data_IF_743175716577
#
_entry.id   IF_743175716577
#
_cell.length_a   1.000
_cell.length_b   1.000
_cell.length_c   1.000
_cell.angle_alpha   90.00
_cell.angle_beta   90.00
_cell.angle_gamma   90.00
#
_symmetry.space_group_name_H-M   'P 1'
#
loop_
_entity.id
_entity.type
_entity.pdbx_description
1 polymer ?
#
# COMPACT_ATOMS: atom_id res chain seq x y z
N UNK A 1 -3.96 -24.92 -2.53
CA UNK A 1 -3.93 -23.49 -1.65
C UNK A 1 -2.76 -22.22 -2.66
N UNK A 2 -3.71 -21.43 -2.67
CA UNK A 2 -2.74 -19.79 -3.80
C UNK A 2 -2.49 -19.45 -2.69
N UNK A 3 -0.75 -19.34 -3.31
CA UNK A 3 -0.26 -18.62 -2.05
C UNK A 3 0.29 -17.57 -2.43
N UNK A 4 0.10 -17.15 -3.36
CA UNK A 4 -0.04 -15.63 -3.98
C UNK A 4 -1.23 -15.14 -4.00
N UNK A 5 -1.11 -14.13 -3.64
CA UNK A 5 -2.62 -12.52 -3.56
C UNK A 5 -3.42 -13.13 -4.84
N UNK A 6 -4.72 -12.91 -5.27
CA UNK A 6 -5.43 -12.97 -6.60
C UNK A 6 -4.67 -12.06 -7.70
N UNK A 7 -4.12 -12.71 -8.91
CA UNK A 7 -3.61 -12.09 -9.90
C UNK A 7 -4.82 -10.84 -10.38
N UNK A 8 -4.94 -9.48 -10.39
CA UNK A 8 -5.96 -8.69 -10.48
C UNK A 8 -5.48 -7.67 -11.61
N UNK A 9 -4.29 -7.62 -12.54
CA UNK A 9 -3.70 -6.43 -13.30
C UNK A 9 -2.94 -7.23 -14.68
N UNK A 10 -2.95 -6.72 -15.85
CA UNK A 10 -2.21 -7.26 -16.68
C UNK A 10 -0.90 -7.17 -16.24
N UNK A 11 0.13 -7.33 -15.40
CA UNK A 11 1.09 -7.63 -14.78
C UNK A 11 1.42 -8.75 -14.04
N UNK A 12 0.25 -8.91 -13.49
CA UNK A 12 0.33 -9.63 -12.32
C UNK A 12 0.62 -11.47 -12.65
N UNK A 13 0.03 -11.55 -14.73
CA UNK A 13 0.61 -12.92 -14.52
C UNK A 13 1.73 -13.26 -15.16
N UNK A 14 2.55 -12.31 -15.87
CA UNK A 14 3.95 -12.25 -15.73
C UNK A 14 5.15 -12.31 -14.83
N UNK A 15 4.80 -11.87 -13.79
CA UNK A 15 5.03 -11.68 -12.72
C UNK A 15 5.33 -12.49 -12.06
N UNK A 16 4.19 -13.44 -11.56
CA UNK A 16 3.37 -14.81 -11.31
C UNK A 16 4.79 -15.65 -12.01
N UNK A 17 4.56 -15.46 -12.90
CA UNK A 17 5.53 -16.74 -14.09
C UNK A 17 6.85 -16.26 -13.81
N UNK A 18 7.54 -15.10 -13.86
CA UNK A 18 9.11 -15.20 -13.62
C UNK A 18 9.32 -15.69 -12.50
N UNK A 19 8.45 -15.19 -11.18
CA UNK A 19 8.83 -15.68 -10.01
C UNK A 19 8.95 -17.26 -9.72
N UNK A 20 7.96 -17.86 -10.49
CA UNK A 20 7.59 -19.03 -10.69
C UNK A 20 8.64 -19.68 -11.10
N UNK A 21 9.40 -19.39 -12.31
CA UNK A 21 10.60 -19.74 -12.93
C UNK A 21 11.59 -19.50 -12.14
N UNK A 22 12.08 -18.35 -12.04
CA UNK A 22 13.25 -17.89 -10.80
C UNK A 22 13.21 -18.79 -9.41
N UNK A 23 12.15 -19.32 -8.62
CA UNK A 23 11.88 -20.74 -7.88
C UNK A 23 12.58 -21.87 -8.21
N UNK A 24 11.51 -22.36 -9.43
CA UNK A 24 11.89 -23.63 -9.94
C UNK A 24 13.56 -23.76 -10.33
N UNK A 25 14.03 -22.84 -11.38
CA UNK A 25 15.65 -22.72 -10.95
C UNK A 25 16.14 -22.86 -9.81
N UNK A 26 16.29 -22.10 -9.31
CA UNK A 26 16.54 -22.14 -7.64
C UNK A 26 16.58 -23.24 -6.76
N UNK A 27 15.24 -23.86 -7.09
CA UNK A 27 15.58 -25.01 -5.97
C UNK A 27 15.92 -26.11 -6.61
N UNK A 28 16.01 -26.64 -8.28
CA UNK A 28 16.77 -27.57 -8.81
C UNK A 28 18.19 -27.19 -8.45
N UNK A 29 18.50 -25.66 -8.95
CA UNK A 29 19.90 -26.11 -8.15
C UNK A 29 20.57 -26.26 -6.83
N UNK A 30 19.94 -25.73 -5.78
CA UNK A 30 19.99 -26.10 -4.47
C UNK A 30 20.28 -27.84 -4.69
N UNK A 31 19.03 -28.53 -5.34
CA UNK A 31 18.83 -29.93 -4.79
C UNK A 31 20.49 -30.57 -5.35
N UNK A 32 20.46 -30.07 -6.97
CA UNK A 32 21.59 -30.67 -7.30
C UNK A 32 22.79 -30.49 -6.60
N UNK A 33 23.15 -28.91 -6.29
CA UNK A 33 25.02 -28.74 -5.78
C UNK A 33 24.46 -29.37 -4.24
N UNK A 34 23.66 -29.80 -3.41
CA UNK A 34 23.38 -30.58 -2.49
C UNK A 34 23.42 -31.93 -2.51
N UNK A 35 22.98 -32.54 -3.65
CA UNK A 35 23.35 -33.59 -4.04
C UNK A 35 24.87 -34.07 -4.08
N UNK A 36 25.09 -33.50 -5.23
CA UNK A 36 26.85 -33.19 -5.76
C UNK A 36 27.57 -33.07 -4.19
N UNK A 37 27.81 -32.40 -3.27
CA UNK A 37 28.18 -32.16 -2.18
C UNK A 37 28.43 -33.26 -1.37
N UNK A 38 26.84 -34.13 -0.94
CA UNK A 38 26.77 -35.23 0.14
C UNK A 38 27.65 -36.32 -0.86
N UNK A 39 27.54 -36.10 -2.49
CA UNK A 39 27.93 -37.36 -3.17
C UNK A 39 29.30 -37.36 -2.97
N UNK A 40 30.25 -35.95 -3.09
CA UNK A 40 31.73 -36.09 -3.04
C UNK A 40 32.51 -36.76 -1.74
N UNK A 41 31.24 -35.88 -0.53
CA UNK A 41 31.85 -36.36 0.53
C UNK A 41 32.11 -37.92 1.01
N UNK A 42 31.05 -38.66 0.32
CA UNK A 42 30.55 -40.12 0.40
C UNK A 42 31.63 -40.53 -0.45
N UNK A 43 32.02 -40.38 -1.94
CA UNK A 43 32.99 -41.12 -2.79
C UNK A 43 34.52 -40.97 -2.60
N UNK A 44 34.73 -39.46 -2.10
CA UNK A 44 36.01 -38.89 -1.82
C UNK A 44 36.62 -39.25 -0.70
N UNK A 45 35.84 -40.05 0.61
CA UNK A 45 36.45 -39.79 2.05
C UNK A 45 37.52 -40.79 1.95
N UNK A 46 38.33 -40.21 2.23
CA UNK A 46 40.15 -40.59 2.22
C UNK A 46 39.83 -41.53 3.44
N UNK A 47 40.31 -43.38 3.26
CA UNK A 47 39.92 -44.55 3.50
C UNK A 47 41.47 -44.68 4.14
N UNK A 48 42.69 -44.56 3.55
CA UNK A 48 43.73 -44.94 3.94
C UNK A 48 44.82 -43.52 4.42
N UNK A 49 45.50 -43.32 5.05
CA UNK A 49 46.84 -42.16 4.71
C UNK A 49 47.68 -42.38 3.80
N UNK A 50 47.69 -43.33 2.82
CA UNK A 50 48.17 -43.44 1.81
C UNK A 50 47.41 -43.40 0.25
N UNK A 51 46.37 -43.28 0.16
CA UNK A 51 44.96 -42.70 -0.81
C UNK A 51 46.00 -41.97 -1.69
N UNK A 52 46.03 -42.06 -2.88
CA UNK A 52 46.49 -41.25 -3.74
C UNK A 52 45.63 -40.31 -4.10
N UNK A 53 45.66 -39.37 -4.06
CA UNK A 53 45.14 -37.94 -5.05
C UNK A 53 45.17 -37.68 -6.12
N UNK A 54 44.59 -37.78 -7.03
CA UNK A 54 44.95 -37.40 -8.93
C UNK A 54 45.12 -35.65 -8.85
N UNK A 55 46.03 -35.24 -9.48
CA UNK A 55 46.33 -33.77 -9.65
C UNK A 55 45.70 -33.41 -10.46
N UNK A 56 44.14 -33.41 -10.66
CA UNK A 56 42.96 -32.83 -11.63
C UNK A 56 42.93 -31.10 -11.73
N UNK A 57 43.45 -30.47 -12.46
CA UNK A 57 43.69 -29.11 -12.32
C UNK A 57 43.07 -28.43 -13.12
N UNK A 58 42.28 -29.18 -14.20
CA UNK A 58 41.27 -28.33 -15.17
C UNK A 58 40.69 -29.61 -15.83
N UNK A 59 38.96 -29.14 -16.20
CA UNK A 59 38.58 -30.10 -17.33
C UNK A 59 37.43 -29.29 -17.93
N UNK A 60 38.10 -28.75 -19.38
CA UNK A 60 37.58 -27.57 -20.23
C UNK A 60 36.10 -28.02 -20.51
N UNK A 61 35.66 -29.15 -20.59
CA UNK A 61 34.43 -29.67 -20.66
C UNK A 61 33.03 -28.99 -19.68
N UNK A 62 33.67 -29.58 -18.39
CA UNK A 62 32.94 -29.11 -17.19
C UNK A 62 33.15 -28.01 -16.71
N UNK A 63 33.90 -27.30 -17.23
CA UNK A 63 34.05 -25.44 -16.93
C UNK A 63 33.50 -24.84 -17.96
N UNK A 64 33.33 -25.39 -19.34
CA UNK A 64 32.44 -24.92 -19.93
C UNK A 64 30.58 -25.15 -19.60
N UNK A 65 30.26 -25.95 -19.48
CA UNK A 65 28.99 -26.45 -19.23
C UNK A 65 28.40 -25.95 -18.16
N UNK A 66 29.58 -25.40 -17.06
CA UNK A 66 29.13 -24.37 -16.12
C UNK A 66 29.26 -23.34 -15.97
N UNK A 67 29.45 -22.69 -17.19
CA UNK A 67 29.39 -21.43 -17.75
C UNK A 67 28.30 -20.76 -18.68
N UNK A 68 28.24 -21.86 -19.66
CA UNK A 68 27.69 -21.70 -20.38
C UNK A 68 25.91 -21.73 -19.71
N UNK A 69 25.51 -22.84 -19.53
CA UNK A 69 24.39 -22.70 -18.57
C UNK A 69 23.83 -21.70 -17.65
N UNK A 70 24.42 -21.35 -16.95
CA UNK A 70 24.05 -20.37 -16.01
C UNK A 70 23.84 -18.90 -16.78
N UNK A 71 24.81 -18.67 -17.34
CA UNK A 71 24.98 -17.53 -18.53
C UNK A 71 23.70 -17.66 -19.38
N UNK A 72 23.37 -18.68 -19.93
CA UNK A 72 21.77 -18.81 -20.82
C UNK A 72 21.13 -18.70 -19.83
N UNK A 73 20.43 -19.24 -18.24
CA UNK A 73 19.90 -19.07 -17.81
C UNK A 73 20.06 -17.71 -17.20
N UNK A 74 20.61 -16.68 -17.12
CA UNK A 74 20.81 -15.09 -16.87
C UNK A 74 20.18 -14.81 -17.82
N UNK A 75 20.52 -14.93 -19.18
CA UNK A 75 19.80 -14.33 -20.26
C UNK A 75 18.64 -14.71 -20.48
N UNK A 76 17.70 -16.00 -20.17
CA UNK A 76 16.48 -15.67 -20.43
C UNK A 76 15.88 -15.36 -19.04
N UNK A 77 16.04 -15.19 -17.78
CA UNK A 77 15.73 -13.97 -16.65
C UNK A 77 15.68 -12.64 -17.10
N UNK A 78 16.76 -12.40 -17.60
CA UNK A 78 16.89 -10.81 -18.01
C UNK A 78 16.44 -10.46 -19.16
N UNK A 79 15.82 -11.19 -20.14
CA UNK A 79 14.91 -10.71 -21.24
C UNK A 79 13.55 -11.02 -20.70
N UNK A 80 13.25 -11.53 -19.97
CA UNK A 80 12.07 -11.46 -19.21
C UNK A 80 11.29 -10.22 -18.04
N UNK A 81 12.60 -10.12 -17.05
CA UNK A 81 12.42 -9.41 -16.43
C UNK A 81 12.42 -7.88 -17.16
N UNK A 82 13.60 -7.30 -18.17
CA UNK A 82 12.90 -6.36 -19.30
C UNK A 82 11.87 -6.24 -20.03
N UNK A 83 11.40 -7.12 -20.32
CA UNK A 83 9.75 -6.91 -21.22
C UNK A 83 9.30 -6.52 -20.15
N UNK A 84 9.09 -7.27 -18.74
CA UNK A 84 8.10 -6.78 -17.65
C UNK A 84 8.22 -4.95 -16.89
N UNK A 85 9.58 -4.77 -17.41
CA UNK A 85 9.89 -3.82 -16.44
C UNK A 85 9.53 -2.42 -17.47
N UNK A 86 9.88 -3.04 -18.75
CA UNK A 86 9.72 -1.60 -19.74
C UNK A 86 8.06 -1.60 -20.14
N UNK A 87 7.31 -2.75 -20.18
CA UNK A 87 6.39 -2.30 -20.07
C UNK A 87 5.00 -1.82 -18.70
N UNK A 88 5.90 -1.52 -17.41
CA UNK A 88 5.92 -0.82 -16.07
C UNK A 88 6.04 0.64 -16.27
N UNK A 89 6.93 0.71 -16.75
CA UNK A 89 7.81 1.99 -17.46
C UNK A 89 7.21 2.91 -18.01
N UNK A 90 6.47 2.21 -19.33
CA UNK A 90 5.71 2.90 -20.16
C UNK A 90 4.84 3.43 -20.72
N UNK A 91 4.43 4.75 -19.96
CA UNK A 91 3.08 4.96 -19.88
C UNK A 91 2.08 4.93 -21.05
N UNK A 92 1.05 4.01 -20.93
CA UNK A 92 0.03 3.83 -22.48
C UNK A 92 -0.48 5.14 -22.82
N UNK A 93 -0.65 5.18 -23.78
CA UNK A 93 -1.04 6.70 -24.08
C UNK A 93 -2.97 7.03 -24.18
N UNK A 94 -3.48 6.00 -23.65
CA UNK A 94 -5.00 6.61 -22.99
C UNK A 94 -5.32 6.00 -21.34
N UNK A 95 -3.90 6.60 -20.85
CA UNK A 95 -3.96 6.16 -19.34
C UNK A 95 -5.30 7.19 -18.57
N UNK A 96 -5.70 6.94 -17.94
CA UNK A 96 -6.29 7.70 -16.50
C UNK A 96 -5.25 8.46 -16.26
N UNK A 97 -5.07 9.70 -15.63
CA UNK A 97 -3.95 9.93 -14.85
C UNK A 97 -4.82 10.23 -13.30
N UNK A 98 -4.23 10.12 -12.12
CA UNK A 98 -4.47 10.17 -10.67
C UNK A 98 -3.37 10.62 -10.04
N UNK A 99 -3.25 11.89 -9.17
CA UNK A 99 -2.71 12.26 -8.59
C UNK A 99 -2.75 11.51 -7.23
N UNK A 100 -1.25 11.04 -6.51
CA UNK A 100 -1.68 10.23 -4.94
C UNK A 100 -0.49 10.92 -4.10
N UNK A 101 -1.06 10.96 -3.38
CA UNK A 101 -0.14 12.20 -2.18
C UNK A 101 -0.18 11.22 -0.61
N UNK A 102 1.37 10.69 -0.48
CA UNK A 102 1.11 9.91 0.87
C UNK A 102 1.59 11.05 2.15
N UNK A 103 0.90 11.02 3.30
CA UNK A 103 1.49 11.81 4.20
C UNK A 103 0.95 10.85 5.71
N UNK A 104 1.98 11.08 6.74
CA UNK A 104 1.83 10.39 7.51
C UNK A 104 0.64 10.36 8.47
N UNK A 105 -0.29 9.49 7.73
CA UNK A 105 -0.32 8.00 8.04
C UNK A 105 -1.80 7.71 6.83
N UNK A 106 -1.85 8.30 6.00
CA UNK A 106 -3.33 8.69 4.68
C UNK A 106 -2.49 8.56 3.41
N UNK A 107 -3.44 8.07 2.10
CA UNK A 107 -3.33 8.50 0.72
C UNK A 107 -4.34 9.26 0.54
N UNK A 108 -3.92 10.15 -0.21
CA UNK A 108 -4.97 11.03 -1.09
C UNK A 108 -4.21 10.84 -2.37
N UNK A 109 -6.11 10.74 -3.15
CA UNK A 109 -6.06 10.69 -4.27
C UNK A 109 -6.60 11.82 -4.93
N UNK A 110 -6.24 12.78 -5.99
CA UNK A 110 -6.69 13.86 -6.29
C UNK A 110 -6.91 13.40 -8.14
N UNK A 111 -8.25 13.62 -8.08
CA UNK A 111 -8.79 12.93 -9.74
C UNK A 111 -9.16 14.38 -10.55
N UNK A 112 -8.82 13.76 -12.06
CA UNK A 112 -8.71 14.97 -13.11
C UNK A 112 -10.41 15.62 -12.73
N UNK A 113 -10.93 15.53 -12.45
CA UNK A 113 -12.87 15.93 -12.39
C UNK A 113 -12.59 16.75 -10.92
N UNK A 114 -11.69 16.59 -10.23
CA UNK A 114 -11.60 17.74 -9.07
C UNK A 114 -12.19 16.90 -8.12
N UNK A 115 -12.53 15.44 -8.21
CA UNK A 115 -12.97 14.87 -7.04
C UNK A 115 -11.54 14.38 -6.00
N UNK A 116 -11.57 14.19 -4.82
CA UNK A 116 -10.99 13.84 -4.19
C UNK A 116 -10.97 12.96 -2.91
N UNK A 117 -10.41 11.39 -2.98
CA UNK A 117 -10.56 10.40 -1.65
C UNK A 117 -9.46 10.50 -0.78
N UNK A 118 -9.94 10.16 0.17
CA UNK A 118 -8.87 9.22 1.50
C UNK A 118 -8.56 7.39 0.90
N UNK A 119 -7.67 6.94 1.41
CA UNK A 119 -7.36 5.75 1.47
C UNK A 119 -8.11 4.76 0.89
N UNK A 120 -9.11 5.44 -0.32
CA UNK A 120 -9.83 4.42 -1.29
C UNK A 120 -9.27 5.23 -2.60
N UNK A 121 -8.70 4.09 -3.83
CA UNK A 121 -8.72 4.47 -4.75
C UNK A 121 -9.82 3.82 -5.95
N UNK A 122 -10.36 4.40 -6.25
CA UNK A 122 -11.49 4.20 -7.58
C UNK A 122 -10.68 4.35 -8.70
N UNK A 123 -10.96 2.93 -9.55
CA UNK A 123 -10.22 2.71 -10.66
C UNK A 123 -11.65 2.40 -11.91
N UNK A 124 -11.26 2.43 -12.86
CA UNK A 124 -12.58 1.63 -14.17
C UNK A 124 -11.52 0.19 -13.99
N UNK A 125 -12.59 -0.92 -14.85
CA UNK A 125 -11.60 -2.02 -14.72
C UNK A 125 -11.08 -1.88 -16.31
N UNK A 126 -10.24 -2.91 -16.92
CA UNK A 126 -9.74 -2.87 -18.29
C UNK A 126 -9.08 -1.05 -18.73
N UNK A 127 -9.12 -0.19 -18.20
CA UNK A 127 -8.52 0.99 -18.71
C UNK A 127 -6.88 1.21 -17.99
N UNK A 128 -6.56 1.40 -18.65
CA UNK A 128 -4.98 2.02 -18.18
C UNK A 128 -4.93 3.11 -17.43
N UNK A 129 -4.12 3.16 -16.03
CA UNK A 129 -4.30 3.85 -15.26
C UNK A 129 -2.80 4.63 -15.11
N UNK A 130 -2.45 5.63 -14.66
CA UNK A 130 -1.40 6.16 -14.53
C UNK A 130 -1.18 7.03 -13.17
N UNK A 131 -0.80 6.31 -12.32
CA UNK A 131 -0.66 7.36 -11.18
C UNK A 131 0.88 8.06 -11.01
N UNK A 132 0.39 9.23 -10.79
CA UNK A 132 1.84 10.30 -10.30
C UNK A 132 1.48 10.77 -9.02
N UNK A 133 2.96 10.40 -8.07
CA UNK A 133 2.79 10.11 -7.04
C UNK A 133 3.99 11.17 -6.12
N UNK A 134 3.42 11.65 -5.25
CA UNK A 134 4.14 12.11 -4.53
C UNK A 134 4.44 11.91 -2.69
N UNK A 135 5.01 12.60 -2.06
CA UNK A 135 4.98 12.58 -0.56
C UNK A 135 5.05 14.15 -0.24
N UNK A 136 4.23 13.78 1.15
CA UNK A 136 4.27 15.59 1.67
C UNK A 136 5.11 15.84 2.67
N UNK A 137 5.46 14.55 3.41
CA UNK A 137 6.66 14.27 4.66
C UNK A 137 7.86 13.59 4.11
N UNK A 138 7.89 11.83 4.42
CA UNK A 138 8.71 11.37 4.88
C UNK A 138 8.29 10.28 3.49
N UNK A 139 9.75 9.20 3.58
CA UNK A 139 9.54 8.42 2.19
C UNK A 139 8.05 7.05 2.54
N UNK A 140 7.14 6.97 1.53
CA UNK A 140 6.52 5.80 1.76
C UNK A 140 6.64 5.02 0.42
N UNK A 141 5.68 4.19 0.56
CA UNK A 141 5.85 3.22 -0.87
C UNK A 141 4.15 2.90 -1.09
N UNK A 142 3.54 2.96 -1.90
CA UNK A 142 2.82 2.51 -2.36
C UNK A 142 2.77 0.97 -3.12
N UNK A 143 1.66 0.11 -2.58
CA UNK A 143 1.85 -1.05 -2.53
C UNK A 143 0.49 -2.33 -2.87
N UNK A 144 0.52 -2.23 -4.07
CA UNK A 144 -0.94 -3.09 -4.52
C UNK A 144 -0.79 -4.71 -4.70
N UNK A 145 -0.48 -5.73 -3.85
CA UNK A 145 -0.45 -6.90 -3.93
C UNK A 145 -0.86 -7.52 -4.80
N UNK A 146 -2.25 -7.62 -5.19
CA UNK A 146 -2.92 -8.04 -6.25
C UNK A 146 -2.81 -7.66 -7.95
N UNK A 147 -2.23 -6.35 -7.61
CA UNK A 147 -1.99 -5.86 -9.07
C UNK A 147 -0.13 -5.83 -9.41
N UNK A 148 0.54 -6.75 -8.53
CA UNK A 148 1.59 -7.04 -8.82
C UNK A 148 2.50 -5.43 -8.42
N UNK A 149 1.95 -4.27 -8.47
CA UNK A 149 2.60 -3.11 -8.48
C UNK A 149 3.48 -2.71 -7.50
N UNK A 150 4.56 -1.71 -6.70
CA UNK A 150 5.03 -1.11 -5.86
C UNK A 150 5.99 -0.34 -6.36
N UNK A 151 6.08 0.98 -5.82
CA UNK A 151 6.69 1.90 -5.87
C UNK A 151 6.88 3.31 -5.15
N UNK A 152 8.05 3.87 -4.62
CA UNK A 152 8.17 4.59 -3.28
C UNK A 152 7.48 6.17 -4.05
N UNK A 153 7.04 6.65 -2.87
CA UNK A 153 6.35 7.91 -2.72
C UNK A 153 8.14 9.15 -2.21
N UNK A 154 8.18 10.10 -2.79
CA UNK A 154 9.69 10.65 -2.42
C UNK A 154 8.96 11.98 -2.67
N UNK A 155 9.79 13.23 -0.92
CA UNK A 155 9.26 14.33 -1.46
C UNK A 155 9.51 15.50 -2.20
N UNK A 156 10.63 15.09 -2.55
CA UNK A 156 11.08 16.34 -4.08
C UNK A 156 11.18 15.59 -5.28
N UNK A 157 10.60 14.86 -5.64
CA UNK A 157 10.31 14.13 -6.69
C UNK A 157 9.06 13.38 -7.58
N UNK A 158 8.27 13.51 -8.56
CA UNK A 158 7.51 12.79 -8.79
C UNK A 158 7.91 11.03 -9.05
N UNK A 159 7.31 10.09 -8.65
CA UNK A 159 7.03 8.72 -9.24
C UNK A 159 5.85 8.60 -9.78
N UNK A 160 6.07 7.39 -10.59
CA UNK A 160 4.82 6.67 -11.19
C UNK A 160 4.51 5.27 -11.53
N UNK A 161 3.17 4.95 -11.65
CA UNK A 161 3.36 3.82 -11.38
C UNK A 161 2.09 3.42 -12.54
N UNK A 162 2.14 3.04 -13.74
CA UNK A 162 1.23 2.30 -14.33
C UNK A 162 0.57 1.24 -14.79
N UNK A 163 -0.64 0.59 -14.27
CA UNK A 163 -1.39 -0.21 -14.59
C UNK A 163 -2.54 -0.15 -15.05
N UNK A 164 -3.16 -1.65 -15.27
CA UNK A 164 -4.62 -1.77 -15.76
C UNK A 164 -5.41 -2.60 -14.91
N UNK A 165 -6.38 -2.59 -14.10
CA UNK A 165 -6.95 -3.49 -13.37
C UNK A 165 -7.67 -4.48 -14.15
N UNK A 166 -7.50 -5.90 -14.14
CA UNK A 166 -8.53 -6.73 -15.03
C UNK A 166 -9.67 -8.04 -14.00
N UNK A 167 -9.49 -7.76 -12.98
CA UNK A 167 -10.65 -8.02 -12.19
C UNK A 167 -11.45 -6.74 -11.02
N UNK A 168 -12.93 -7.06 -11.34
CA UNK A 168 -13.69 -6.00 -10.80
C UNK A 168 -13.32 -6.89 -8.74
N UNK A 169 -13.54 -5.69 -7.99
CA UNK A 169 -13.46 -6.19 -6.91
C UNK A 169 -12.96 -5.16 -5.66
N UNK A 170 -12.55 -5.21 -4.38
CA UNK A 170 -11.88 -4.08 -3.78
C UNK A 170 -10.99 -4.83 -3.32
N UNK A 171 -9.23 -4.52 -3.28
CA UNK A 171 -8.03 -4.82 -3.20
C UNK A 171 -7.40 -3.89 -2.04
N UNK A 172 -6.69 -4.40 -1.59
CA UNK A 172 -5.56 -4.38 -0.56
C UNK A 172 -4.59 -3.26 -0.57
N UNK A 173 -4.62 -2.09 -0.36
CA UNK A 173 -3.13 -1.22 -0.61
C UNK A 173 -2.39 -0.58 0.90
N UNK A 174 -1.44 -1.19 0.63
CA UNK A 174 -0.12 -0.98 1.66
C UNK A 174 0.82 0.05 1.43
N UNK A 175 0.95 0.93 2.91
CA UNK A 175 2.53 1.51 2.84
C UNK A 175 3.77 0.14 2.70
N UNK A 176 4.65 -0.06 1.88
CA UNK A 176 5.60 -0.48 2.01
C UNK A 176 7.13 -0.40 2.32
N UNK A 177 7.56 0.98 3.39
CA UNK A 177 8.38 1.92 3.30
C UNK A 177 8.09 2.43 4.58
N UNK A 178 9.00 1.99 6.06
CA UNK A 178 8.61 2.45 6.96
C UNK A 178 8.87 3.96 7.05
N UNK A 179 7.43 4.78 7.43
CA UNK A 179 7.09 5.90 7.37
C UNK A 179 6.67 6.24 9.44
N UNK A 180 7.49 6.19 9.86
CA UNK A 180 7.11 6.30 11.53
C UNK A 180 6.41 5.21 12.45
N UNK A 181 5.78 5.56 13.52
CA UNK A 181 5.24 5.41 14.77
C UNK A 181 3.44 4.24 14.17
N UNK A 182 2.88 4.74 13.08
CA UNK A 182 2.09 4.39 12.80
C UNK A 182 2.07 3.52 11.51
N UNK A 183 2.91 2.81 10.79
CA UNK A 183 3.26 2.95 9.37
C UNK A 183 2.45 1.33 8.91
N UNK A 184 2.42 0.47 10.19
CA UNK A 184 1.36 -0.58 9.87
C UNK A 184 0.18 -0.18 9.76
N UNK A 185 -0.80 1.20 10.18
CA UNK A 185 -2.18 1.22 10.11
C UNK A 185 -2.31 2.17 8.83
N UNK A 186 -1.30 2.69 7.49
CA UNK A 186 -1.22 3.34 6.79
C UNK A 186 -1.89 2.35 5.60
N UNK A 187 -2.85 1.89 5.50
CA UNK A 187 -3.83 0.98 4.87
C UNK A 187 -4.90 1.77 3.73
N UNK A 188 -4.89 1.35 2.86
CA UNK A 188 -6.10 1.86 1.78
C UNK A 188 -6.84 0.88 0.85
N UNK A 189 -7.55 0.84 0.35
CA UNK A 189 -8.32 -0.12 -0.54
C UNK A 189 -8.41 0.39 -2.19
N UNK A 190 -8.14 -0.06 -2.87
CA UNK A 190 -8.59 -0.26 -4.55
C UNK A 190 -9.72 -0.70 -4.86
N UNK A 191 -10.50 -0.27 -5.32
CA UNK A 191 -11.84 -0.08 -5.80
C UNK A 191 -11.91 -0.62 -7.38
N UNK A 192 -11.85 -1.31 -7.89
CA UNK A 192 -12.00 -1.51 -8.94
C UNK A 192 -13.38 -1.73 -9.63
N UNK A 193 -14.66 -0.81 -10.17
CA UNK A 193 -15.28 -1.06 -10.89
C UNK A 193 -15.43 -1.23 -12.09
N UNK A 194 -17.02 -1.65 -12.47
CA UNK A 194 -17.21 -1.94 -13.86
C UNK A 194 -17.01 -0.20 -15.05
N UNK A 195 -17.38 0.10 -15.92
CA UNK A 195 -17.08 1.28 -16.78
C UNK A 195 -18.53 1.96 -16.16
N UNK A 196 -19.60 1.61 -16.38
CA UNK A 196 -20.67 1.97 -15.64
C UNK A 196 -20.98 2.89 -14.06
N UNK A 197 -20.23 1.78 -13.32
CA UNK A 197 -20.20 2.24 -11.51
C UNK A 197 -19.56 3.50 -12.04
N UNK A 198 -18.25 3.32 -12.50
CA UNK A 198 -17.12 4.61 -12.44
C UNK A 198 -16.86 5.42 -13.06
N UNK A 199 -18.28 5.45 -13.88
CA UNK A 199 -19.11 7.23 -14.13
C UNK A 199 -19.90 7.61 -13.55
N UNK A 200 -20.65 6.61 -12.89
CA UNK A 200 -21.88 6.96 -11.66
C UNK A 200 -20.76 7.56 -10.65
N UNK A 201 -19.97 6.88 -10.22
CA UNK A 201 -18.91 7.03 -9.15
C UNK A 201 -18.75 8.43 -9.52
N UNK A 202 -18.09 8.96 -10.69
CA UNK A 202 -17.25 10.17 -11.36
C UNK A 202 -18.27 11.27 -11.45
N UNK A 203 -19.22 11.37 -11.75
CA UNK A 203 -20.44 12.08 -12.15
C UNK A 203 -20.89 12.48 -10.33
N UNK A 204 -20.93 11.57 -9.52
CA UNK A 204 -21.30 11.78 -7.82
C UNK A 204 -22.68 10.90 -7.76
N UNK A 205 -23.72 10.54 -8.78
CA UNK A 205 -24.79 9.84 -8.88
C UNK A 205 -24.49 8.92 -7.97
N UNK A 206 -23.38 8.08 -7.74
CA UNK A 206 -23.19 6.79 -6.67
C UNK A 206 -23.47 7.17 -5.82
N UNK A 207 -23.33 8.32 -5.56
CA UNK A 207 -23.35 9.36 -3.48
C UNK A 207 -24.78 8.78 -3.25
N UNK A 208 -26.12 9.59 -4.50
CA UNK A 208 -27.27 9.34 -4.76
C UNK A 208 -27.55 7.79 -4.50
N UNK A 209 -27.24 7.03 -4.93
CA UNK A 209 -27.83 5.06 -4.83
C UNK A 209 -27.61 4.95 -2.86
N UNK A 210 -26.19 5.08 -2.39
CA UNK A 210 -25.84 4.81 -1.22
C UNK A 210 -26.50 5.42 0.03
N UNK A 211 -27.22 6.51 -0.26
CA UNK A 211 -27.64 7.13 1.36
C UNK A 211 -28.95 6.59 1.77
N UNK A 212 -29.54 5.38 0.56
CA UNK A 212 -30.56 4.38 0.97
C UNK A 212 -30.38 3.46 1.91
N UNK A 213 -29.19 3.35 2.70
CA UNK A 213 -28.61 3.03 4.32
C UNK A 213 -28.95 3.83 5.07
N UNK A 214 -30.15 4.41 5.24
CA UNK A 214 -30.39 4.85 6.41
C UNK A 214 -30.97 4.56 7.71
N UNK A 215 -30.59 2.94 7.96
CA UNK A 215 -30.84 2.73 9.52
C UNK A 215 -30.06 2.41 9.53
N UNK A 216 -28.46 2.74 9.53
CA UNK A 216 -27.10 3.01 10.58
C UNK A 216 -27.15 3.88 11.64
N UNK A 217 -27.44 3.31 13.13
CA UNK A 217 -27.01 4.26 13.99
C UNK A 217 -25.68 5.35 13.86
N UNK A 218 -25.74 6.67 13.87
CA UNK A 218 -24.82 7.66 14.06
C UNK A 218 -23.60 7.25 14.46
N UNK A 219 -24.00 6.81 15.88
CA UNK A 219 -22.28 6.37 16.61
C UNK A 219 -21.36 4.75 16.01
N UNK A 220 -22.53 3.65 15.16
CA UNK A 220 -21.83 2.92 14.85
C UNK A 220 -21.38 3.19 12.91
N UNK A 221 -22.30 4.48 12.56
CA UNK A 221 -21.52 5.10 11.23
C UNK A 221 -20.33 5.41 11.64
N UNK A 222 -20.27 6.42 12.70
CA UNK A 222 -18.51 7.19 13.20
C UNK A 222 -17.57 6.25 13.59
N UNK A 223 -17.97 4.79 14.10
CA UNK A 223 -16.86 3.49 14.40
C UNK A 223 -16.37 3.15 13.21
N UNK A 224 -16.96 2.99 11.85
CA UNK A 224 -17.19 3.13 10.81
C UNK A 224 -15.80 3.94 9.86
N UNK A 225 -16.42 5.36 10.41
CA UNK A 225 -15.33 6.13 9.51
C UNK A 225 -13.91 6.65 10.09
N UNK A 226 -14.34 6.37 11.86
CA UNK A 226 -12.65 6.36 12.41
C UNK A 226 -11.83 5.87 11.46
N UNK A 227 -12.51 4.20 10.85
CA UNK A 227 -11.31 3.27 10.36
C UNK A 227 -11.11 3.56 8.57
N UNK A 228 -12.20 3.76 8.47
CA UNK A 228 -12.08 4.30 6.96
C UNK A 228 -11.42 5.24 6.40
N UNK A 229 -11.27 6.34 7.34
CA UNK A 229 -10.73 7.94 7.22
C UNK A 229 -9.67 7.83 7.90
N UNK A 230 -8.55 6.82 8.31
CA UNK A 230 -7.41 6.85 8.76
C UNK A 230 -7.64 7.39 10.14
N UNK A 231 -8.34 8.14 10.84
CA UNK A 231 -8.18 8.71 12.37
C UNK A 231 -7.80 7.41 13.16
N UNK A 232 -7.55 6.18 13.14
CA UNK A 232 -7.31 5.33 13.75
C UNK A 232 -5.95 5.40 13.97
N UNK A 233 -5.42 5.59 12.92
CA UNK A 233 -3.81 5.64 12.59
C UNK A 233 -2.99 6.81 13.76
N UNK A 234 -3.69 7.82 14.16
CA UNK A 234 -2.96 8.73 15.02
C UNK A 234 -4.01 9.11 16.35
N UNK A 235 -5.22 8.69 16.57
CA UNK A 235 -6.25 8.74 18.04
C UNK A 235 -5.98 7.28 18.06
N UNK A 236 -6.06 7.57 19.55
CA UNK A 236 -6.58 5.93 20.03
C UNK A 236 -7.83 6.04 20.89
N UNK A 237 -8.08 4.88 21.08
CA UNK A 237 -9.51 5.05 22.03
C UNK A 237 -9.66 4.57 22.81
N UNK A 238 -8.46 3.87 23.37
CA UNK A 238 -8.42 3.40 24.38
C UNK A 238 -7.65 3.93 25.68
N UNK A 239 -7.37 5.43 25.33
CA UNK A 239 -6.60 5.94 26.38
C UNK A 239 -5.25 6.07 26.16
N UNK A 240 -4.58 5.39 25.32
CA UNK A 240 -3.10 5.03 25.01
C UNK A 240 -2.29 6.42 24.85
N UNK A 241 -1.62 6.81 25.40
CA UNK A 241 -0.67 7.99 24.73
C UNK A 241 -0.26 7.79 22.81
N UNK A 242 -0.26 8.74 21.91
CA UNK A 242 0.08 8.36 20.77
C UNK A 242 0.63 9.71 19.91
N UNK A 243 1.00 9.54 18.45
CA UNK A 243 0.91 10.67 17.86
C UNK A 243 -0.41 12.03 18.00
N UNK A 244 -1.33 11.46 18.05
CA UNK A 244 -2.61 12.43 18.29
C UNK A 244 -3.14 12.63 19.66
N UNK A 245 -4.00 13.47 20.37
CA UNK A 245 -4.64 13.12 21.34
C UNK A 245 -5.48 12.09 21.18
N UNK A 246 -5.95 10.86 22.39
CA UNK A 246 -7.07 9.72 22.47
C UNK A 246 -8.26 10.65 22.34
N UNK A 247 -9.49 9.75 21.67
CA UNK A 247 -10.80 9.92 21.73
C UNK A 247 -11.29 9.57 22.97
N UNK A 248 -10.58 8.58 23.98
CA UNK A 248 -11.65 8.22 25.54
C UNK A 248 -11.21 9.32 26.12
N UNK A 249 -12.93 9.43 26.78
CA UNK A 249 -13.62 10.59 27.26
C UNK A 249 -13.11 12.22 27.10
N UNK A 250 -12.80 12.10 25.52
CA UNK A 250 -12.77 13.53 25.12
C UNK A 250 -13.77 14.33 24.65
N UNK A 251 -14.88 13.64 24.45
CA UNK A 251 -15.93 15.08 24.54
C UNK A 251 -16.43 15.91 26.06
N UNK A 252 -16.60 17.08 25.97
CA UNK A 252 -16.51 17.47 26.94
C UNK A 252 -15.45 18.00 27.82
N UNK A 253 -14.21 17.54 27.43
CA UNK A 253 -13.32 17.25 28.25
C UNK A 253 -12.79 19.15 27.94
N UNK A 254 -11.36 19.93 29.06
CA UNK A 254 -10.84 21.33 28.67
C UNK A 254 -9.34 20.69 28.17
N UNK A 255 -9.36 21.59 26.47
CA UNK A 255 -7.98 21.19 26.19
C UNK A 255 -7.16 22.36 26.40
N UNK A 256 -5.93 22.20 26.78
CA UNK A 256 -5.28 23.07 26.92
C UNK A 256 -4.43 23.18 25.61
N UNK A 257 -4.44 24.84 25.02
CA UNK A 257 -4.21 25.04 23.50
C UNK A 257 -2.49 25.53 23.30
N UNK A 258 -1.97 25.71 22.48
CA UNK A 258 -0.11 26.16 22.47
C UNK A 258 -0.36 27.22 22.19
N UNK A 259 -1.21 28.20 21.97
CA UNK A 259 -1.25 29.81 22.15
C UNK A 259 -1.33 30.51 23.87
N UNK A 260 -2.16 29.61 25.17
CA UNK A 260 -1.83 29.40 26.35
C UNK A 260 -3.63 29.48 26.38
N UNK A 261 -4.07 29.41 25.33
CA UNK A 261 -5.57 29.28 26.15
C UNK A 261 -6.25 28.23 25.71
N UNK A 262 -7.57 27.62 26.28
CA UNK A 262 -8.31 26.36 26.80
C UNK A 262 -9.18 26.51 25.72
N UNK A 263 -9.59 25.07 25.57
CA UNK A 263 -11.43 25.11 24.97
C UNK A 263 -12.05 23.52 25.29
N UNK A 264 -12.99 23.77 25.41
CA UNK A 264 -13.80 22.55 25.95
C UNK A 264 -14.38 21.75 24.65
N UNK A 265 -13.94 20.47 24.48
CA UNK A 265 -14.17 19.62 23.31
C UNK A 265 -15.41 19.09 23.17
N UNK A 266 -16.61 20.05 23.08
CA UNK A 266 -17.70 20.22 22.44
C UNK A 266 -18.10 19.82 20.66
N UNK A 267 -19.33 19.48 20.22
CA UNK A 267 -19.27 19.24 18.93
C UNK A 267 -18.64 20.04 18.29
N UNK A 268 -18.65 21.29 18.38
CA UNK A 268 -18.48 22.91 17.56
C UNK A 268 -16.68 22.32 17.64
N UNK A 269 -15.73 22.25 18.58
CA UNK A 269 -14.26 22.21 18.66
C UNK A 269 -14.00 20.84 17.84
N UNK A 270 -15.26 20.18 17.62
CA UNK A 270 -13.91 18.45 17.16
C UNK A 270 -15.16 19.06 16.01
N UNK A 271 -15.91 20.04 15.09
CA UNK A 271 -16.11 19.55 13.94
C UNK A 271 -14.79 20.69 13.23
N UNK A 272 -14.46 21.63 13.99
CA UNK A 272 -13.84 22.56 13.36
C UNK A 272 -12.17 21.80 13.43
N UNK A 273 -11.86 21.24 14.36
CA UNK A 273 -10.80 19.89 14.63
C UNK A 273 -10.40 19.77 13.21
N UNK A 274 -11.47 18.81 12.74
CA UNK A 274 -11.99 18.12 11.32
C UNK A 274 -11.78 19.12 10.24
N UNK A 275 -12.29 20.24 9.94
CA UNK A 275 -12.04 20.92 9.32
C UNK A 275 -11.00 21.41 9.15
N UNK A 276 -10.32 22.27 10.28
CA UNK A 276 -9.46 23.32 10.36
C UNK A 276 -8.77 22.55 11.42
N UNK A 277 -7.91 21.74 11.40
CA UNK A 277 -6.88 21.16 12.57
C UNK A 277 -6.07 21.74 12.86
N UNK A 278 -5.40 23.02 12.06
CA UNK A 278 -3.84 24.04 12.83
C UNK A 278 -4.79 24.98 13.27
N UNK A 279 -6.15 25.65 12.96
CA UNK A 279 -6.60 26.53 14.03
C UNK A 279 -6.57 26.57 15.55
N UNK A 280 -6.60 25.30 16.09
CA UNK A 280 -6.48 25.15 17.50
C UNK A 280 -5.76 24.00 17.55
N UNK A 281 -4.32 24.14 18.23
CA UNK A 281 -3.44 23.06 18.67
C UNK A 281 -3.45 22.62 19.61
N UNK A 282 -3.70 21.29 20.43
CA UNK A 282 -3.42 20.70 21.76
C UNK A 282 -2.47 21.28 22.01
N UNK A 283 -1.88 21.46 23.33
CA UNK A 283 -0.49 21.11 23.76
C UNK A 283 0.00 20.37 23.63
N UNK A 284 1.80 19.67 23.50
CA UNK A 284 1.58 19.18 23.27
C UNK A 284 1.77 17.56 21.82
N UNK A 285 1.31 18.39 20.93
CA UNK A 285 1.06 17.61 19.71
C UNK A 285 1.03 18.82 18.72
N UNK A 286 1.69 18.09 17.54
CA UNK A 286 2.58 18.93 16.55
C UNK A 286 1.46 19.65 15.23
N UNK A 287 1.18 19.75 14.19
CA UNK A 287 -0.04 20.46 13.27
C UNK A 287 0.18 18.70 11.98
N UNK A 288 -0.25 17.98 12.60
CA UNK A 288 0.11 16.42 11.20
C UNK A 288 -1.24 16.16 11.31
N UNK A 289 -2.40 16.69 11.98
CA UNK A 289 -3.53 16.42 11.66
C UNK A 289 -3.83 16.58 9.96
N UNK A 290 -4.47 15.80 8.85
CA UNK A 290 -4.78 16.62 7.99
C UNK A 290 -6.38 17.20 7.81
N UNK A 291 -6.33 18.15 6.98
CA UNK A 291 -7.85 18.59 6.77
C UNK A 291 -8.94 17.77 6.04
N UNK A 292 -10.09 17.65 6.78
CA UNK A 292 -11.07 16.68 6.02
C UNK A 292 -11.78 17.68 4.78
N UNK A 293 -11.60 18.82 5.09
CA UNK A 293 -12.93 19.71 4.37
C UNK A 293 -13.06 19.42 2.87
N UNK A 294 -14.25 19.11 2.83
CA UNK A 294 -14.87 19.00 1.12
C UNK A 294 -14.66 17.43 0.88
N UNK A 295 -14.27 16.56 2.65
CA UNK A 295 -13.84 15.26 2.28
C UNK A 295 -14.92 14.34 2.64
N UNK A 296 -15.59 14.90 3.91
CA UNK A 296 -16.36 14.50 4.70
C UNK A 296 -17.55 16.01 4.77
N UNK A 297 -18.69 14.87 4.63
CA UNK A 297 -19.79 15.70 4.83
C UNK A 297 -20.59 15.76 5.99
N UNK A 298 -21.54 16.95 6.32
CA UNK A 298 -21.61 16.87 7.73
C UNK A 298 -22.47 16.42 8.54
N UNK A 299 -23.03 15.41 7.52
CA UNK A 299 -23.57 13.74 8.10
C UNK A 299 -22.64 13.06 8.91
N UNK A 300 -21.42 12.69 8.11
CA UNK A 300 -20.20 11.89 8.75
C UNK A 300 -19.51 12.53 9.62
N UNK A 301 -19.30 13.89 10.01
CA UNK A 301 -19.18 14.66 11.10
C UNK A 301 -19.70 14.68 11.62
N UNK A 302 -20.75 14.84 11.69
CA UNK A 302 -21.52 14.40 12.95
C UNK A 302 -21.83 13.10 13.17
N UNK A 303 -21.80 12.20 12.64
CA UNK A 303 -21.49 10.61 13.00
C UNK A 303 -19.82 10.01 13.69
N UNK A 304 -19.42 10.74 13.28
CA UNK A 304 -17.59 10.92 13.94
C UNK A 304 -18.03 11.45 15.34
N UNK A 305 -18.92 12.73 15.71
CA UNK A 305 -18.94 13.32 16.83
C UNK A 305 -19.44 12.49 17.94
N UNK A 306 -20.76 11.58 17.58
CA UNK A 306 -21.79 11.13 18.02
C UNK A 306 -20.57 9.14 18.22
N UNK A 307 -19.77 8.85 17.45
CA UNK A 307 -19.10 8.19 18.25
C UNK A 307 -17.91 8.40 19.04
N UNK A 308 -17.68 9.94 19.06
CA UNK A 308 -16.21 9.79 20.14
C UNK A 308 -17.49 10.14 21.30
N UNK A 309 -18.32 10.70 21.48
CA UNK A 309 -19.42 11.15 22.65
C UNK A 309 -19.67 9.37 23.84
N UNK A 310 -19.68 8.36 22.91
CA UNK A 310 -19.92 6.60 23.13
C UNK A 310 -18.55 6.57 23.43
N UNK A 311 -17.32 7.04 23.87
CA UNK A 311 -15.97 6.85 24.42
C UNK A 311 -15.69 7.52 25.68
N UNK A 312 -16.00 6.73 26.52
CA UNK A 312 -15.85 7.34 28.20
C UNK A 312 -14.69 6.71 28.41
#
# INVERSE_FOLDING_TARGET
MNWLPTSASTFAEGVDFTLWLVTIISVISCILIGFLLIYFVIKYKRKTDNDPTPAITHDSFLETLWTIIPTILCIVIFIYGYVYYDQYTTTPKNAVEINVTGKRWIWTFDYSNGKKTLNDLYVPINQPIRLVMQSDDVLHSFFVPAFRVKQDLMGNRYTYINFTATKEGVYDLYCTEYCGASHSNMLGKVHVLSKAEYALWEDGSAKKVKSASADIPLDKLGEQLYTKNGCVACHSIDGSDGVAPSWKALFGAKRALTDGTSAVADENYIKESILYPTEKLVTGYGPIMPSYKGLLDDNEITAIIEYIKTLK
#
